data_IF_833470512315
#
_entry.id   IF_833470512315
#
_cell.length_a   1.000
_cell.length_b   1.000
_cell.length_c   1.000
_cell.angle_alpha   90.00
_cell.angle_beta   90.00
_cell.angle_gamma   90.00
#
_symmetry.space_group_name_H-M   'P 1'
#
loop_
_entity.id
_entity.type
_entity.pdbx_description
1 polymer ?
#
# COMPACT_ATOMS: atom_id res chain seq x y z
N UNK A 1 19.81 -19.97 10.31
CA UNK A 1 19.54 -19.99 9.07
C UNK A 1 17.98 -20.00 8.82
N UNK A 2 17.82 -21.07 9.65
CA UNK A 2 16.03 -21.30 9.70
C UNK A 2 15.35 -19.55 9.97
N UNK A 3 15.61 -19.37 11.47
CA UNK A 3 14.89 -17.96 12.10
C UNK A 3 15.49 -16.83 10.65
N UNK A 4 16.71 -16.83 9.97
CA UNK A 4 16.89 -15.69 8.97
C UNK A 4 16.10 -15.71 7.75
N UNK A 5 15.71 -16.26 7.39
CA UNK A 5 15.34 -17.33 6.33
C UNK A 5 13.36 -16.72 6.41
N UNK A 6 13.11 -17.03 7.72
CA UNK A 6 11.74 -17.18 8.33
C UNK A 6 11.38 -14.98 8.25
N UNK A 7 12.20 -14.97 8.70
CA UNK A 7 12.29 -13.05 8.90
C UNK A 7 12.43 -12.69 7.72
N UNK A 8 13.01 -12.84 6.57
CA UNK A 8 13.16 -12.57 5.32
C UNK A 8 11.67 -12.23 4.23
N UNK A 9 11.63 -13.75 5.03
CA UNK A 9 10.10 -14.51 4.07
C UNK A 9 8.85 -13.66 4.96
N UNK A 10 8.90 -13.34 5.64
CA UNK A 10 7.71 -12.17 6.50
C UNK A 10 7.62 -10.57 5.85
N UNK A 11 8.94 -10.36 6.40
CA UNK A 11 9.28 -8.97 5.38
C UNK A 11 9.10 -8.76 3.98
N UNK A 12 8.70 -9.68 3.18
CA UNK A 12 8.20 -9.39 2.16
C UNK A 12 6.92 -9.59 1.58
N UNK A 13 5.88 -10.22 2.93
CA UNK A 13 4.71 -11.03 2.52
C UNK A 13 3.81 -9.75 2.48
N UNK A 14 3.91 -8.62 3.18
CA UNK A 14 2.91 -7.28 2.98
C UNK A 14 2.86 -7.00 1.44
N UNK A 15 4.28 -6.56 0.94
CA UNK A 15 4.51 -6.05 -0.48
C UNK A 15 3.95 -7.64 -1.22
N UNK A 16 4.54 -8.64 -1.17
CA UNK A 16 3.79 -9.66 -2.01
C UNK A 16 2.02 -9.44 -1.59
N UNK A 17 1.63 -8.90 -0.92
CA UNK A 17 0.09 -9.29 -1.13
C UNK A 17 -0.67 -7.63 -2.07
N UNK A 18 0.07 -6.86 -1.08
CA UNK A 18 -0.07 -5.65 -1.84
C UNK A 18 0.09 -5.26 -3.31
N UNK A 19 0.94 -5.75 -3.65
CA UNK A 19 1.34 -5.23 -4.65
C UNK A 19 0.36 -5.83 -6.15
N UNK A 20 0.11 -7.45 -5.99
CA UNK A 20 -1.20 -7.81 -6.82
C UNK A 20 -2.87 -6.99 -6.08
N UNK A 21 -2.68 -6.79 -5.06
CA UNK A 21 -4.19 -6.48 -5.35
C UNK A 21 -4.71 -4.67 -5.31
N UNK A 22 -3.21 -4.11 -5.52
CA UNK A 22 -3.07 -2.88 -5.91
C UNK A 22 -3.51 -2.68 -7.38
N UNK A 23 -3.00 -4.05 -8.03
CA UNK A 23 -2.80 -4.23 -9.69
C UNK A 23 -4.41 -4.73 -9.61
N UNK A 24 -4.69 -5.46 -9.15
CA UNK A 24 -5.98 -5.74 -9.40
C UNK A 24 -7.19 -4.70 -8.87
N UNK A 25 -6.75 -3.47 -8.41
CA UNK A 25 -7.69 -2.78 -8.14
C UNK A 25 -8.18 -1.87 -9.40
N UNK A 26 -6.59 -1.60 -10.04
CA UNK A 26 -6.26 -1.04 -11.45
C UNK A 26 -7.48 -1.42 -12.64
N UNK A 27 -6.95 -2.83 -12.86
CA UNK A 27 -7.31 -3.73 -13.95
C UNK A 27 -8.87 -4.14 -13.52
N UNK A 28 -9.12 -4.28 -12.40
CA UNK A 28 -10.59 -4.98 -12.15
C UNK A 28 -11.33 -4.24 -10.62
N UNK A 29 -11.55 -3.03 -10.26
CA UNK A 29 -12.09 -2.65 -9.68
C UNK A 29 -13.32 -3.63 -8.96
N UNK A 30 -13.06 -3.50 -7.63
CA UNK A 30 -14.54 -4.28 -7.04
C UNK A 30 -15.77 -3.06 -7.26
N UNK A 31 -16.89 -3.53 -7.57
CA UNK A 31 -18.51 -3.08 -7.97
C UNK A 31 -18.38 -1.85 -6.86
N UNK A 32 -19.13 -0.60 -7.20
CA UNK A 32 -19.73 -0.11 -5.85
C UNK A 32 -20.24 -0.22 -4.82
N UNK A 33 -19.96 -0.15 -4.18
CA UNK A 33 -20.38 -0.30 -2.47
C UNK A 33 -20.49 -2.12 -2.15
N UNK A 34 -19.13 -2.29 -2.37
CA UNK A 34 -18.34 -3.62 -2.18
C UNK A 34 -17.94 -3.46 -0.54
N UNK A 35 -18.49 -4.44 0.07
CA UNK A 35 -18.27 -4.26 1.64
C UNK A 35 -17.14 -4.90 2.35
N UNK A 36 -15.72 -6.01 1.11
CA UNK A 36 -15.19 -6.82 1.78
C UNK A 36 -13.66 -5.95 0.98
N UNK A 37 -13.93 -5.78 -0.44
CA UNK A 37 -13.20 -5.46 -1.25
C UNK A 37 -13.34 -3.87 -1.50
N UNK A 38 -11.87 -3.24 -1.95
CA UNK A 38 -11.49 -1.96 -2.25
C UNK A 38 -11.09 -1.07 -1.20
N UNK A 39 -10.65 -0.09 -1.67
CA UNK A 39 -10.45 1.07 -0.60
C UNK A 39 -11.83 1.90 -0.42
N UNK A 40 -12.21 1.54 0.74
CA UNK A 40 -13.84 2.17 1.55
C UNK A 40 -13.48 3.00 2.70
N UNK A 41 -13.73 4.89 2.30
CA UNK A 41 -13.81 5.49 2.91
C UNK A 41 -15.01 6.27 2.79
N UNK A 42 -15.19 7.00 3.49
CA UNK A 42 -16.49 7.89 3.66
C UNK A 42 -16.94 9.08 2.25
N UNK A 43 -15.63 9.12 1.82
CA UNK A 43 -15.48 10.27 0.19
C UNK A 43 -15.45 9.56 -0.55
N UNK A 44 -14.81 8.31 -0.36
CA UNK A 44 -14.73 7.28 -1.83
C UNK A 44 -16.34 6.53 -2.24
N UNK A 45 -17.29 6.69 -0.47
CA UNK A 45 -18.11 6.03 -0.43
C UNK A 45 -19.54 7.02 -1.84
N UNK A 46 -18.94 7.88 -1.25
CA UNK A 46 -19.95 9.37 -1.49
C UNK A 46 -20.69 9.12 -2.80
N UNK A 47 -20.11 8.38 -3.51
CA UNK A 47 -20.66 8.43 -5.33
C UNK A 47 -19.55 7.25 -6.00
N UNK A 48 -20.62 7.06 -6.91
CA UNK A 48 -20.05 5.78 -7.94
C UNK A 48 -18.55 6.39 -8.43
N UNK A 49 -18.50 7.31 -9.16
CA UNK A 49 -17.62 8.34 -9.61
C UNK A 49 -16.14 8.20 -8.67
N UNK A 50 -16.56 8.52 -7.31
CA UNK A 50 -16.04 8.82 -6.19
C UNK A 50 -15.32 7.55 -5.61
N UNK A 51 -16.03 6.03 -5.84
CA UNK A 51 -15.40 4.97 -5.83
C UNK A 51 -14.46 4.72 -6.69
N UNK A 52 -15.10 4.51 -7.75
CA UNK A 52 -13.93 3.73 -9.58
C UNK A 52 -12.93 5.04 -9.33
N UNK A 53 -12.95 6.52 -9.14
CA UNK A 53 -11.51 6.87 -9.26
C UNK A 53 -10.86 7.27 -7.72
N UNK A 54 -11.35 6.39 -6.37
CA UNK A 54 -10.45 6.52 -5.41
C UNK A 54 -9.67 4.67 -5.27
N UNK A 55 -10.56 4.00 -5.74
CA UNK A 55 -9.90 2.38 -6.36
C UNK A 55 -8.90 3.17 -7.31
N UNK A 56 -8.90 3.27 -8.28
CA UNK A 56 -7.51 3.85 -9.51
C UNK A 56 -6.51 4.33 -8.74
N UNK A 57 -6.94 5.47 -8.03
CA UNK A 57 -5.57 6.01 -7.15
C UNK A 57 -4.83 5.58 -6.22
N UNK A 58 -6.07 4.92 -4.92
CA UNK A 58 -5.12 3.83 -4.33
C UNK A 58 -4.45 2.56 -4.99
N UNK A 59 -4.86 1.98 -5.85
CA UNK A 59 -4.41 0.98 -6.83
C UNK A 59 -2.93 1.04 -7.57
N UNK A 60 -2.70 2.22 -7.78
CA UNK A 60 -1.94 2.66 -8.34
C UNK A 60 -0.93 3.67 -7.27
N UNK A 61 -1.15 4.22 -6.46
CA UNK A 61 -0.11 4.29 -4.99
C UNK A 61 0.18 2.58 -4.59
N UNK A 62 -0.56 1.85 -3.88
CA UNK A 62 -0.40 1.00 -3.65
C UNK A 62 1.29 0.30 -4.50
N UNK A 63 0.19 0.09 -5.66
CA UNK A 63 1.37 -1.26 -6.63
C UNK A 63 2.55 -0.03 -6.73
N UNK A 64 2.85 1.15 -7.42
CA UNK A 64 4.03 2.20 -7.22
C UNK A 64 4.83 2.01 -5.41
N UNK A 65 4.37 2.05 -4.35
CA UNK A 65 4.89 2.58 -3.31
C UNK A 65 5.34 0.86 -2.69
N UNK A 66 4.71 0.14 -3.02
CA UNK A 66 5.12 -1.69 -1.93
C UNK A 66 5.81 -2.04 -3.02
N UNK A 67 5.93 -1.49 -4.64
CA UNK A 67 6.74 -2.24 -5.18
C UNK A 67 8.22 -1.63 -4.99
N UNK A 68 8.58 -0.12 -4.70
CA UNK A 68 9.43 0.64 -4.42
C UNK A 68 9.80 -0.29 -2.44
N UNK A 69 9.28 -0.66 -2.01
CA UNK A 69 9.39 -0.94 -0.17
C UNK A 69 9.60 -2.67 -0.64
N UNK A 70 9.08 -3.41 -1.74
CA UNK A 70 9.50 -4.91 -1.69
C UNK A 70 11.18 -4.88 -2.26
N UNK A 71 11.55 -4.00 -3.23
CA UNK A 71 13.10 -4.17 -3.56
C UNK A 71 13.85 -3.47 -1.91
N UNK A 72 13.87 -2.53 -2.05
CA UNK A 72 14.12 -2.22 -0.16
C UNK A 72 14.52 -3.79 1.03
N UNK A 73 13.10 -4.21 0.74
CA UNK A 73 13.04 -5.36 1.76
C UNK A 73 13.72 -6.60 1.16
N UNK A 74 13.72 -6.72 0.01
CA UNK A 74 14.44 -8.09 -0.82
C UNK A 74 15.99 -7.48 -0.77
N UNK A 75 16.38 -6.48 -0.98
CA UNK A 75 17.97 -5.98 -1.02
C UNK A 75 18.29 -6.34 0.51
N UNK A 76 17.96 -5.99 1.54
CA UNK A 76 18.25 -5.61 2.72
C UNK A 76 18.19 -7.33 3.41
N UNK A 77 17.00 -7.74 3.08
CA UNK A 77 17.00 -9.07 3.92
C UNK A 77 18.05 -9.75 3.09
N UNK A 78 18.13 -10.02 1.72
CA UNK A 78 19.34 -10.39 1.15
C UNK A 78 20.73 -10.16 1.55
N UNK A 79 20.74 -9.17 2.01
CA UNK A 79 22.12 -8.63 2.03
C UNK A 79 22.23 -8.98 3.73
N UNK A 80 20.80 -9.34 5.13
CA UNK A 80 21.02 -10.05 5.82
C UNK A 80 21.40 -11.61 6.10
N UNK A 81 21.38 -12.36 4.97
CA UNK A 81 21.19 -13.67 4.91
C UNK A 81 22.78 -14.09 4.20
N UNK A 82 23.56 -13.04 3.42
CA UNK A 82 25.06 -13.31 3.19
C UNK A 82 25.82 -12.92 4.52
N UNK A 83 25.43 -11.71 4.82
CA UNK A 83 26.62 -11.24 6.31
C UNK A 83 25.67 -11.76 7.58
N UNK A 84 26.74 -12.30 8.25
CA UNK A 84 26.56 -12.58 9.59
C UNK A 84 26.09 -11.47 10.77
N UNK A 85 24.93 -10.78 10.77
CA UNK A 85 24.69 -9.34 11.56
C UNK A 85 24.79 -9.70 12.96
N UNK A 86 24.32 -10.86 13.51
CA UNK A 86 24.06 -11.36 14.99
C UNK A 86 22.62 -11.16 14.88
N UNK A 87 22.05 -11.92 15.61
CA UNK A 87 20.64 -11.46 15.85
C UNK A 87 19.85 -10.25 16.74
N UNK A 88 20.54 -9.86 17.44
CA UNK A 88 20.49 -8.34 17.64
C UNK A 88 19.82 -7.48 16.53
N UNK A 89 20.91 -7.37 15.47
CA UNK A 89 21.09 -6.54 14.72
C UNK A 89 20.17 -6.94 13.51
N UNK A 90 19.76 -8.41 13.22
CA UNK A 90 18.40 -9.06 12.45
C UNK A 90 17.92 -8.67 12.64
N UNK A 91 17.16 -8.76 13.72
CA UNK A 91 15.53 -8.51 14.64
C UNK A 91 15.36 -6.58 14.65
N UNK A 92 16.58 -5.73 14.85
CA UNK A 92 16.34 -4.56 14.58
C UNK A 92 16.08 -4.03 12.95
N UNK A 93 17.04 -4.97 11.88
CA UNK A 93 16.48 -4.52 11.20
C UNK A 93 15.22 -5.38 10.32
N UNK A 94 14.80 -6.23 10.98
CA UNK A 94 13.13 -6.28 10.56
C UNK A 94 12.30 -5.56 11.48
N UNK A 95 12.60 -4.99 12.61
CA UNK A 95 11.44 -4.20 12.87
C UNK A 95 11.35 -2.53 12.16
N UNK A 96 12.62 -2.35 11.90
CA UNK A 96 13.06 -1.28 10.58
C UNK A 96 11.89 -1.25 9.50
N UNK A 97 12.23 -2.50 8.80
CA UNK A 97 11.32 -2.61 7.69
C UNK A 97 9.99 -2.96 8.17
N UNK A 98 9.73 -3.28 9.21
CA UNK A 98 8.05 -3.43 9.72
C UNK A 98 7.35 -1.65 9.80
N UNK A 99 8.33 -1.30 10.42
CA UNK A 99 7.88 0.46 10.34
C UNK A 99 7.53 1.13 9.16
N UNK A 100 8.93 0.47 8.38
CA UNK A 100 8.70 1.21 6.69
C UNK A 100 7.37 0.82 6.04
N UNK A 101 6.78 -0.40 6.14
CA UNK A 101 5.59 -0.88 5.61
C UNK A 101 4.39 -0.32 6.47
N UNK A 102 4.70 0.08 7.51
CA UNK A 102 3.59 0.84 8.08
C UNK A 102 3.51 2.08 7.67
N UNK A 103 4.55 2.67 7.89
CA UNK A 103 4.56 4.03 7.06
C UNK A 103 4.51 4.30 5.76
N UNK A 104 4.09 3.15 4.74
CA UNK A 104 4.25 3.52 3.40
C UNK A 104 2.54 3.17 3.25
N UNK A 105 2.05 2.44 3.83
CA UNK A 105 0.46 2.07 4.05
C UNK A 105 -0.14 3.45 4.67
N UNK A 106 0.43 4.23 5.63
CA UNK A 106 -0.28 5.68 6.17
C UNK A 106 -0.09 6.39 5.20
N UNK A 107 0.96 6.68 3.73
CA UNK A 107 1.36 7.21 3.25
C UNK A 107 0.51 7.44 2.26
N UNK A 108 0.12 6.00 1.98
CA UNK A 108 -0.72 6.09 0.57
C UNK A 108 -2.18 5.84 0.51
N UNK A 109 -2.52 6.28 2.18
CA UNK A 109 -3.78 6.30 2.63
C UNK A 109 -3.80 7.63 2.57
N UNK A 110 -3.03 8.62 3.20
CA UNK A 110 -3.54 9.73 3.14
C UNK A 110 -2.91 10.53 2.06
N UNK A 111 -2.17 9.95 0.98
CA UNK A 111 -2.19 10.73 -0.19
C UNK A 111 -3.21 10.74 -1.30
N UNK A 112 -3.85 9.36 -1.11
CA UNK A 112 -4.96 9.16 -1.71
C UNK A 112 -6.19 9.90 -1.15
N UNK A 113 -6.52 9.92 0.20
CA UNK A 113 -7.55 10.99 0.54
C UNK A 113 -7.34 12.21 0.25
N UNK A 114 -5.85 12.89 0.50
CA UNK A 114 -5.64 14.17 -0.22
C UNK A 114 -6.48 14.31 -1.60
N UNK A 115 -5.92 13.24 -2.61
CA UNK A 115 -6.04 13.47 -3.78
C UNK A 115 -8.11 13.40 -4.09
N UNK A 116 -8.44 12.55 -3.42
CA UNK A 116 -10.62 12.68 -3.31
C UNK A 116 -11.13 13.86 -2.95
N UNK A 117 -9.83 14.14 -1.71
CA UNK A 117 -10.29 15.99 -1.27
C UNK A 117 -10.37 16.86 -2.88
N UNK A 118 -9.67 16.75 -3.69
CA UNK A 118 -9.04 18.28 -4.41
C UNK A 118 -10.10 17.32 -5.52
N UNK A 119 -10.44 16.25 -5.80
CA UNK A 119 -10.95 16.06 -6.96
C UNK A 119 -13.02 15.58 -6.66
N UNK A 120 -13.24 15.49 -4.88
CA UNK A 120 -14.70 15.47 -4.86
C UNK A 120 -14.94 16.52 -3.87
N UNK A 121 -16.22 16.52 -4.35
CA UNK A 121 -17.23 17.28 -2.85
C UNK A 121 -17.26 15.96 -1.78
N UNK A 122 -17.72 16.81 -0.48
CA UNK A 122 -18.31 15.60 0.79
C UNK A 122 -19.13 14.20 0.33
N UNK A 123 -20.36 15.01 -1.15
CA UNK A 123 -21.36 14.46 -1.35
C UNK A 123 -20.70 13.55 -2.73
N UNK A 124 -19.81 13.50 -2.94
CA UNK A 124 -19.46 13.00 -3.82
C UNK A 124 -19.50 13.23 -5.39
N UNK A 125 -20.20 14.73 -5.44
CA UNK A 125 -20.03 15.15 -6.74
C UNK A 125 -18.36 15.68 -7.07
N UNK A 126 -18.18 16.15 -8.68
CA UNK A 126 -17.12 16.03 -9.17
C UNK A 126 -16.62 17.45 -8.60
N UNK A 127 -15.46 18.18 -8.13
CA UNK A 127 -15.14 19.48 -7.71
C UNK A 127 -15.02 20.38 -9.08
N UNK A 128 -15.76 21.82 -9.26
CA UNK A 128 -15.53 22.59 -10.40
C UNK A 128 -13.57 23.10 -10.16
N UNK A 129 -12.72 22.60 -11.19
CA UNK A 129 -11.54 22.70 -10.78
C UNK A 129 -10.93 23.88 -11.84
N UNK A 130 -12.13 24.45 -13.07
CA UNK A 130 -12.03 25.35 -13.64
C UNK A 130 -12.11 26.61 -13.13
N UNK A 131 -12.44 26.64 -12.14
CA UNK A 131 -12.74 28.58 -11.39
C UNK A 131 -11.54 29.04 -10.72
#
# INVERSE_FOLDING_TARGET
MTAKLTLFLCELLPSVIVVPYGVFLLKRPPKFNSVLLGYGTRRSTASETAWYTAQHIFGKYCSITFSAVFALSFVSGLFALIKDLGKSAELTLFMVLCAVDVIAAIAVTVATERRLHRLFNKDGTPRDISG
#
